data_IF_709831006858
#
_entry.id   IF_709831006858
#
_cell.length_a   1.000
_cell.length_b   1.000
_cell.length_c   1.000
_cell.angle_alpha   90.00
_cell.angle_beta   90.00
_cell.angle_gamma   90.00
#
_symmetry.space_group_name_H-M   'P 1'
#
loop_
_entity.id
_entity.type
_entity.pdbx_description
1 polymer ?
#
# COMPACT_ATOMS: atom_id res chain seq x y z
N UNK A 1 2.10 -50.20 -1.85
CA UNK A 1 0.76 -49.39 -2.18
C UNK A 1 0.84 -48.62 -2.52
N UNK A 2 -0.33 -48.55 -3.87
CA UNK A 2 -0.47 -47.88 -5.33
C UNK A 2 -2.03 -47.45 -4.64
N UNK A 3 -1.69 -45.54 -5.25
CA UNK A 3 -2.86 -44.48 -4.95
C UNK A 3 -4.42 -45.18 -5.68
N UNK A 4 -5.30 -45.16 -5.13
CA UNK A 4 -7.03 -45.12 -5.41
C UNK A 4 -7.67 -44.44 -6.53
N UNK A 5 -6.41 -43.43 -6.99
CA UNK A 5 -7.16 -42.57 -7.96
C UNK A 5 -6.66 -42.80 -9.52
N UNK A 6 -6.14 -43.99 -9.66
CA UNK A 6 -6.02 -44.45 -11.08
C UNK A 6 -6.97 -45.06 -11.73
N UNK A 7 -8.43 -44.53 -11.90
CA UNK A 7 -9.20 -45.22 -12.81
C UNK A 7 -10.51 -44.26 -13.11
N UNK A 8 -10.77 -44.70 -13.82
CA UNK A 8 -12.42 -44.37 -14.56
C UNK A 8 -12.75 -42.94 -14.50
N UNK A 9 -12.62 -41.82 -13.53
CA UNK A 9 -12.80 -40.52 -13.58
C UNK A 9 -11.47 -39.38 -14.76
N UNK A 10 -10.43 -39.95 -14.55
CA UNK A 10 -9.42 -39.31 -15.49
C UNK A 10 -9.64 -38.99 -17.01
N UNK A 11 -10.04 -40.59 -17.18
CA UNK A 11 -10.25 -40.84 -18.54
C UNK A 11 -12.09 -40.36 -18.42
N UNK A 12 -12.70 -39.56 -17.76
CA UNK A 12 -13.46 -39.51 -18.58
C UNK A 12 -13.61 -38.15 -18.15
N UNK A 13 -12.42 -37.21 -17.49
CA UNK A 13 -12.41 -35.99 -17.46
C UNK A 13 -11.55 -35.51 -19.27
N UNK A 14 -10.55 -36.26 -19.03
CA UNK A 14 -9.95 -36.52 -20.34
C UNK A 14 -10.58 -36.34 -21.58
N UNK A 15 -11.95 -37.30 -21.22
CA UNK A 15 -13.01 -37.65 -22.95
C UNK A 15 -13.85 -36.36 -22.83
N UNK A 16 -14.31 -35.68 -21.81
CA UNK A 16 -15.12 -34.58 -21.31
C UNK A 16 -14.52 -33.42 -21.96
N UNK A 17 -13.04 -33.12 -21.88
CA UNK A 17 -11.95 -31.81 -22.66
C UNK A 17 -12.10 -32.42 -23.95
N UNK A 18 -11.68 -33.90 -24.65
CA UNK A 18 -11.75 -34.11 -26.07
C UNK A 18 -13.13 -33.76 -26.79
N UNK A 19 -14.05 -34.19 -25.99
CA UNK A 19 -15.23 -33.41 -26.57
C UNK A 19 -15.83 -32.39 -26.87
N UNK A 20 -15.25 -31.04 -25.56
CA UNK A 20 -15.31 -29.91 -25.05
C UNK A 20 -14.41 -29.11 -26.37
N UNK A 21 -13.20 -29.94 -26.69
CA UNK A 21 -12.17 -29.33 -27.46
C UNK A 21 -12.60 -29.25 -28.92
N UNK A 22 -13.31 -30.53 -29.14
CA UNK A 22 -13.92 -30.96 -31.11
C UNK A 22 -15.01 -30.23 -30.84
N UNK A 23 -16.43 -30.12 -29.90
CA UNK A 23 -16.69 -29.04 -30.43
C UNK A 23 -16.61 -27.49 -30.54
N UNK A 24 -15.45 -27.06 -29.73
CA UNK A 24 -14.54 -25.79 -30.16
C UNK A 24 -14.54 -25.77 -31.73
N UNK A 25 -13.29 -27.04 -32.18
CA UNK A 25 -13.19 -27.08 -33.70
C UNK A 25 -14.35 -27.68 -34.80
N UNK A 26 -15.64 -28.25 -34.15
CA UNK A 26 -16.47 -28.25 -35.06
C UNK A 26 -17.21 -26.67 -35.13
N UNK A 27 -17.65 -25.63 -34.12
CA UNK A 27 -18.39 -24.61 -34.72
C UNK A 27 -17.38 -23.58 -35.20
N UNK A 28 -15.95 -23.62 -34.90
CA UNK A 28 -14.85 -23.19 -36.06
C UNK A 28 -14.59 -23.84 -37.36
N UNK A 29 -15.31 -24.85 -37.26
CA UNK A 29 -15.68 -26.01 -38.96
C UNK A 29 -17.07 -25.48 -39.89
N UNK A 30 -18.00 -24.78 -38.83
CA UNK A 30 -19.40 -24.42 -39.00
C UNK A 30 -19.92 -22.88 -39.43
N UNK A 31 -18.40 -22.09 -39.09
CA UNK A 31 -18.99 -20.61 -40.38
C UNK A 31 -18.99 -21.28 -41.14
N UNK A 32 -20.24 -20.92 -42.22
CA UNK A 32 -20.29 -20.72 -43.31
C UNK A 32 -19.60 -19.08 -43.30
N UNK A 33 -18.49 -18.65 -44.34
CA UNK A 33 -18.25 -17.50 -44.71
C UNK A 33 -19.42 -16.55 -44.72
N UNK A 34 -19.75 -15.99 -43.25
CA UNK A 34 -20.45 -14.31 -43.48
C UNK A 34 -19.45 -13.71 -42.72
N UNK A 35 -19.01 -12.87 -43.82
CA UNK A 35 -18.14 -12.06 -42.95
C UNK A 35 -18.38 -11.27 -41.65
N UNK A 36 -18.59 -11.38 -40.60
CA UNK A 36 -18.94 -10.86 -39.49
C UNK A 36 -17.21 -11.13 -39.08
N UNK A 37 -17.04 -9.67 -39.33
CA UNK A 37 -16.06 -8.71 -38.16
C UNK A 37 -16.95 -9.04 -36.66
N UNK A 38 -16.72 -9.71 -35.72
CA UNK A 38 -17.06 -9.50 -33.94
C UNK A 38 -16.54 -7.61 -33.91
N UNK A 39 -17.99 -6.74 -33.96
CA UNK A 39 -17.57 -5.47 -33.57
C UNK A 39 -18.67 -5.64 -32.29
N UNK A 40 -18.16 -3.77 -31.90
CA UNK A 40 -18.65 -3.34 -30.89
C UNK A 40 -20.27 -3.95 -30.79
N UNK A 41 -21.33 -3.30 -31.52
CA UNK A 41 -22.62 -3.77 -32.00
C UNK A 41 -22.92 -5.13 -31.28
N UNK A 42 -21.93 -6.13 -32.13
CA UNK A 42 -22.21 -7.94 -31.83
C UNK A 42 -22.16 -7.77 -29.98
N UNK A 43 -21.14 -7.43 -29.43
CA UNK A 43 -21.11 -7.70 -28.09
C UNK A 43 -22.12 -6.79 -27.13
N UNK A 44 -22.42 -5.36 -27.56
CA UNK A 44 -23.62 -4.75 -27.09
C UNK A 44 -24.95 -5.62 -26.93
N UNK A 45 -24.93 -6.03 -28.11
CA UNK A 45 -26.27 -6.91 -28.68
C UNK A 45 -26.57 -8.28 -27.65
N UNK A 46 -25.44 -8.80 -27.45
CA UNK A 46 -25.45 -9.76 -26.62
C UNK A 46 -25.25 -9.48 -25.08
N UNK A 47 -24.94 -8.39 -24.46
CA UNK A 47 -24.64 -7.81 -23.10
C UNK A 47 -26.18 -7.42 -22.91
N UNK A 48 -27.15 -6.46 -23.83
CA UNK A 48 -28.54 -6.61 -24.02
C UNK A 48 -29.11 -7.75 -23.41
N UNK A 49 -29.31 -8.62 -24.38
CA UNK A 49 -30.39 -9.46 -24.47
C UNK A 49 -30.18 -10.64 -23.09
N UNK A 50 -28.67 -10.85 -22.68
CA UNK A 50 -28.74 -11.29 -21.12
C UNK A 50 -29.19 -10.34 -20.05
N UNK A 51 -29.17 -8.70 -19.87
CA UNK A 51 -29.23 -8.00 -19.02
C UNK A 51 -31.05 -7.72 -19.02
N UNK A 52 -31.75 -8.18 -20.06
CA UNK A 52 -32.97 -7.93 -20.53
C UNK A 52 -34.10 -9.64 -20.30
N UNK A 53 -32.91 -10.51 -20.50
CA UNK A 53 -33.61 -11.82 -20.13
C UNK A 53 -34.69 -12.13 -19.16
N UNK A 54 -35.57 -12.80 -19.27
CA UNK A 54 -36.78 -12.95 -18.31
C UNK A 54 -36.47 -14.00 -18.01
N UNK A 55 -36.65 -14.67 -18.83
CA UNK A 55 -36.68 -16.81 -18.43
C UNK A 55 -34.86 -17.25 -17.64
N UNK A 56 -35.09 -17.42 -16.61
CA UNK A 56 -33.89 -17.92 -15.93
C UNK A 56 -33.20 -18.87 -16.75
N UNK A 57 -33.24 -19.77 -17.83
CA UNK A 57 -33.28 -20.86 -18.08
C UNK A 57 -32.74 -20.12 -19.73
N UNK A 58 -32.75 -18.96 -20.34
CA UNK A 58 -31.64 -18.76 -20.91
C UNK A 58 -30.17 -17.86 -20.81
N UNK A 59 -30.61 -17.64 -19.70
CA UNK A 59 -29.17 -17.43 -18.89
C UNK A 59 -28.48 -18.24 -18.61
N UNK A 60 -28.44 -19.70 -18.42
CA UNK A 60 -27.48 -20.78 -18.64
C UNK A 60 -26.92 -21.59 -19.70
N UNK A 61 -27.63 -20.56 -20.92
CA UNK A 61 -27.07 -21.18 -22.45
C UNK A 61 -26.53 -19.48 -22.71
N UNK A 62 -26.48 -18.34 -22.13
CA UNK A 62 -26.07 -17.02 -22.75
C UNK A 62 -25.06 -16.91 -22.04
N UNK A 63 -25.06 -17.12 -20.43
CA UNK A 63 -23.68 -16.84 -19.63
C UNK A 63 -21.96 -17.12 -20.62
N UNK A 64 -22.13 -18.11 -21.20
CA UNK A 64 -20.43 -18.37 -21.47
C UNK A 64 -20.09 -17.46 -22.17
N UNK A 65 -21.27 -16.07 -23.10
CA UNK A 65 -21.27 -15.14 -23.79
C UNK A 65 -20.83 -13.78 -23.06
N UNK A 66 -20.76 -13.83 -21.59
CA UNK A 66 -20.29 -13.21 -20.78
C UNK A 66 -19.02 -13.10 -20.62
N UNK A 67 -18.06 -11.77 -21.09
CA UNK A 67 -16.37 -11.97 -21.26
C UNK A 67 -16.16 -10.17 -21.20
N UNK A 68 -15.57 -10.14 -19.90
CA UNK A 68 -14.31 -8.64 -19.43
C UNK A 68 -13.17 -8.96 -20.86
N UNK A 69 -12.53 -9.76 -21.32
CA UNK A 69 -11.84 -9.66 -22.56
C UNK A 69 -12.47 -9.14 -23.50
N UNK A 70 -14.04 -9.50 -23.96
CA UNK A 70 -14.08 -9.44 -25.05
C UNK A 70 -14.92 -7.91 -24.80
N UNK A 71 -15.31 -7.35 -23.36
CA UNK A 71 -15.81 -6.05 -22.90
C UNK A 71 -14.71 -4.81 -23.24
N UNK A 72 -13.25 -5.47 -22.95
CA UNK A 72 -11.92 -4.42 -22.77
C UNK A 72 -11.69 -4.37 -24.35
N UNK A 73 -11.89 -4.99 -25.46
CA UNK A 73 -11.31 -4.94 -26.97
C UNK A 73 -12.95 -4.76 -27.61
N UNK A 74 -14.30 -4.93 -27.49
CA UNK A 74 -14.88 -4.27 -28.00
C UNK A 74 -16.56 -3.21 -26.95
N UNK A 75 -16.43 -3.26 -25.92
CA UNK A 75 -17.08 -2.75 -24.91
C UNK A 75 -17.25 -1.14 -25.52
N UNK A 76 -18.41 0.08 -25.11
CA UNK A 76 -18.17 1.00 -24.74
C UNK A 76 -17.36 1.96 -23.81
N UNK A 77 -17.90 3.11 -24.24
CA UNK A 77 -16.83 4.32 -22.82
C UNK A 77 -17.41 3.84 -21.09
N UNK A 78 -18.74 3.10 -21.14
CA UNK A 78 -19.17 2.72 -20.14
C UNK A 78 -19.14 1.14 -19.60
N UNK A 79 -19.23 0.86 -18.28
CA UNK A 79 -19.50 -0.29 -17.54
C UNK A 79 -21.05 -0.10 -17.38
N UNK A 80 -21.59 0.44 -17.75
CA UNK A 80 -23.58 0.28 -17.34
C UNK A 80 -23.74 -1.44 -17.63
N UNK A 81 -23.30 -1.27 -18.88
CA UNK A 81 -24.22 -2.78 -19.91
C UNK A 81 -23.52 -3.86 -19.10
N UNK A 82 -22.35 -3.67 -19.17
CA UNK A 82 -21.58 -5.20 -18.32
C UNK A 82 -22.47 -4.86 -16.96
N UNK A 83 -22.34 -4.16 -16.70
CA UNK A 83 -23.18 -3.94 -14.76
C UNK A 83 -24.64 -4.59 -15.00
N UNK A 84 -25.46 -3.95 -15.62
CA UNK A 84 -26.80 -4.63 -15.48
C UNK A 84 -26.80 -6.09 -16.21
N UNK A 85 -26.08 -6.79 -17.37
CA UNK A 85 -25.49 -7.89 -17.31
C UNK A 85 -25.41 -8.76 -16.30
N UNK A 86 -24.20 -8.43 -15.75
CA UNK A 86 -23.49 -8.72 -14.76
C UNK A 86 -24.66 -9.00 -13.30
N UNK A 87 -25.38 -7.87 -13.19
CA UNK A 87 -26.43 -8.44 -11.67
C UNK A 87 -27.74 -9.25 -12.28
N UNK A 88 -27.60 -9.22 -13.63
CA UNK A 88 -29.45 -10.13 -14.22
C UNK A 88 -28.24 -11.53 -13.98
N UNK A 89 -27.39 -11.91 -14.59
CA UNK A 89 -27.08 -13.15 -14.19
C UNK A 89 -26.58 -13.85 -12.88
N UNK A 90 -26.29 -12.82 -11.98
CA UNK A 90 -26.14 -12.78 -10.33
C UNK A 90 -27.58 -12.86 -9.64
N UNK A 91 -28.69 -12.55 -10.13
CA UNK A 91 -29.84 -12.74 -9.46
C UNK A 91 -29.98 -13.62 -8.69
N UNK A 92 -30.90 -13.93 -7.67
CA UNK A 92 -31.35 -15.18 -7.49
C UNK A 92 -31.91 -15.77 -7.94
N UNK A 93 -32.77 -16.06 -8.83
CA UNK A 93 -33.60 -16.68 -9.55
C UNK A 93 -32.92 -17.25 -10.92
N UNK A 94 -31.43 -17.19 -10.88
CA UNK A 94 -30.80 -17.83 -11.51
C UNK A 94 -29.94 -18.81 -10.95
N UNK A 95 -29.41 -19.76 -11.74
CA UNK A 95 -28.84 -21.17 -11.46
C UNK A 95 -27.45 -21.01 -10.59
N UNK A 96 -26.99 -21.85 -9.45
CA UNK A 96 -26.02 -21.49 -8.97
C UNK A 96 -24.54 -22.13 -10.40
N UNK A 97 -24.88 -22.60 -11.26
CA UNK A 97 -24.08 -23.10 -12.62
C UNK A 97 -23.65 -21.80 -13.29
N UNK A 98 -24.86 -20.67 -13.32
CA UNK A 98 -24.57 -19.49 -14.09
C UNK A 98 -23.60 -18.79 -13.18
N UNK A 99 -24.07 -18.37 -11.97
CA UNK A 99 -23.31 -17.71 -10.97
C UNK A 99 -22.07 -17.99 -10.95
N UNK A 100 -21.16 -19.51 -10.60
CA UNK A 100 -20.05 -19.79 -10.32
C UNK A 100 -19.69 -19.66 -12.19
N UNK A 101 -20.34 -19.33 -13.26
CA UNK A 101 -19.74 -19.07 -14.48
C UNK A 101 -19.47 -17.99 -14.66
N UNK A 102 -20.33 -16.91 -13.94
CA UNK A 102 -19.70 -15.62 -14.01
C UNK A 102 -18.76 -15.26 -13.57
N UNK A 103 -18.25 -15.76 -11.94
CA UNK A 103 -17.36 -15.58 -11.21
C UNK A 103 -15.97 -16.05 -12.00
N UNK A 104 -15.93 -17.38 -12.40
CA UNK A 104 -14.80 -17.84 -13.31
C UNK A 104 -14.70 -17.22 -14.39
N UNK A 105 -15.27 -15.79 -14.88
CA UNK A 105 -15.11 -15.68 -15.76
C UNK A 105 -13.72 -14.66 -15.72
N UNK A 106 -13.66 -13.92 -14.36
CA UNK A 106 -12.50 -13.21 -13.96
C UNK A 106 -11.24 -13.75 -13.75
N UNK A 107 -11.25 -15.08 -13.52
CA UNK A 107 -10.07 -15.88 -13.62
C UNK A 107 -9.16 -15.93 -15.25
N UNK A 108 -10.80 -16.26 -15.87
CA UNK A 108 -10.33 -15.85 -17.37
C UNK A 108 -9.69 -14.76 -18.03
N UNK A 109 -9.95 -13.87 -17.01
CA UNK A 109 -9.52 -12.59 -17.93
C UNK A 109 -8.12 -12.59 -17.19
N UNK A 110 -7.51 -12.66 -15.94
CA UNK A 110 -6.59 -12.51 -15.61
C UNK A 110 -5.78 -13.52 -16.51
N UNK A 111 -6.08 -14.25 -16.86
CA UNK A 111 -5.26 -15.46 -17.67
C UNK A 111 -5.17 -14.83 -18.94
N UNK A 112 -6.28 -15.03 -19.68
CA UNK A 112 -6.39 -13.92 -21.02
C UNK A 112 -5.37 -12.48 -21.04
N UNK A 113 -5.09 -11.95 -19.94
CA UNK A 113 -3.79 -10.78 -19.82
C UNK A 113 -2.66 -11.32 -20.01
N UNK A 114 -2.61 -11.94 -19.37
CA UNK A 114 -0.88 -12.76 -19.74
C UNK A 114 -0.53 -13.57 -20.79
N UNK A 115 -1.54 -13.75 -21.86
CA UNK A 115 -1.35 -14.71 -23.14
C UNK A 115 -2.63 -13.67 -23.90
N UNK A 116 -2.43 -12.82 -24.36
CA UNK A 116 -3.46 -11.72 -25.50
C UNK A 116 -3.52 -12.66 -26.46
N UNK A 117 -5.07 -12.76 -26.85
CA UNK A 117 -5.07 -13.35 -28.02
C UNK A 117 -4.98 -12.95 -29.31
N UNK A 118 -4.87 -11.87 -29.40
CA UNK A 118 -4.39 -10.96 -30.57
C UNK A 118 -2.88 -10.06 -29.96
N UNK A 119 -1.96 -9.62 -30.89
CA UNK A 119 -1.33 -8.76 -31.29
C UNK A 119 -1.34 -7.64 -30.55
N UNK A 120 -0.66 -7.34 -29.84
CA UNK A 120 -1.45 -6.28 -28.81
C UNK A 120 -0.03 -4.95 -29.52
N UNK A 121 -1.43 -3.81 -30.30
CA UNK A 121 -0.73 -2.23 -30.46
C UNK A 121 -1.31 -2.12 -29.25
N UNK A 122 -0.35 -1.51 -28.20
CA UNK A 122 -0.70 -1.36 -26.37
C UNK A 122 -1.82 -1.55 -26.45
N UNK A 123 -2.14 -1.87 -24.64
CA UNK A 123 -3.84 -2.44 -23.95
C UNK A 123 -4.00 -0.71 -24.14
N UNK A 124 -5.40 -0.44 -24.21
CA UNK A 124 -6.26 0.93 -23.60
C UNK A 124 -5.64 0.55 -22.46
N UNK A 125 -4.75 1.46 -21.44
CA UNK A 125 -5.21 1.69 -20.32
C UNK A 125 -5.98 2.17 -19.19
N UNK A 126 -7.01 3.25 -20.28
CA UNK A 126 -8.22 3.88 -19.82
C UNK A 126 -9.12 2.82 -19.27
N UNK A 127 -9.09 1.91 -20.65
CA UNK A 127 -10.27 1.32 -20.41
C UNK A 127 -10.06 -0.31 -19.46
N UNK A 128 -8.44 -0.76 -19.63
CA UNK A 128 -8.78 -1.79 -18.59
C UNK A 128 -8.57 -1.04 -16.94
N UNK A 129 -8.11 0.24 -16.38
CA UNK A 129 -8.75 0.79 -15.42
C UNK A 129 -10.25 0.79 -15.73
N UNK A 130 -11.34 1.68 -15.83
CA UNK A 130 -12.63 1.40 -16.11
C UNK A 130 -13.37 -0.25 -15.61
N UNK A 131 -12.02 -1.05 -16.29
CA UNK A 131 -12.46 -2.50 -16.22
C UNK A 131 -12.16 -3.05 -14.64
N UNK A 132 -11.13 -2.89 -14.40
CA UNK A 132 -10.50 -2.94 -13.27
C UNK A 132 -11.37 -2.43 -12.01
N UNK A 133 -11.65 -1.30 -12.17
CA UNK A 133 -12.74 -0.64 -11.22
C UNK A 133 -14.21 -1.16 -11.10
N UNK A 134 -14.68 -1.06 -12.18
CA UNK A 134 -15.80 -2.54 -11.92
C UNK A 134 -15.64 -3.97 -11.15
N UNK A 135 -14.44 -4.56 -11.61
CA UNK A 135 -14.56 -5.60 -11.48
C UNK A 135 -13.89 -5.69 -9.67
N UNK A 136 -13.54 -4.69 -9.33
CA UNK A 136 -12.84 -4.62 -7.79
C UNK A 136 -14.47 -4.58 -7.00
N UNK A 137 -15.86 -4.05 -7.11
CA UNK A 137 -16.78 -3.81 -6.84
C UNK A 137 -17.46 -5.38 -6.56
N UNK A 138 -17.60 -6.30 -7.30
CA UNK A 138 -17.49 -7.19 -7.30
C UNK A 138 -16.51 -8.97 -6.91
N UNK A 139 -15.45 -8.66 -6.91
CA UNK A 139 -14.92 -9.11 -6.00
C UNK A 139 -14.48 -9.84 -4.50
N UNK A 140 -14.76 -11.31 -4.13
CA UNK A 140 -14.59 -11.58 -2.76
C UNK A 140 -13.41 -12.15 -2.42
N UNK A 141 -13.28 -10.84 -1.46
CA UNK A 141 -11.49 -10.94 -0.73
C UNK A 141 -12.12 -11.70 0.49
N UNK A 142 -11.13 -12.34 1.04
CA UNK A 142 -9.73 -12.65 -0.01
C UNK A 142 -9.20 -13.49 -1.10
N UNK A 143 -10.40 -14.30 -1.36
CA UNK A 143 -10.44 -15.76 -2.15
C UNK A 143 -10.03 -15.42 -3.49
N UNK A 144 -10.45 -14.08 -3.71
CA UNK A 144 -10.16 -13.34 -5.33
C UNK A 144 -8.88 -12.54 -6.04
N UNK A 145 -8.09 -12.05 -4.58
CA UNK A 145 -7.63 -11.33 -4.49
C UNK A 145 -6.35 -11.94 -5.17
N UNK A 146 -5.95 -13.01 -5.09
CA UNK A 146 -4.86 -13.42 -6.47
C UNK A 146 -5.07 -12.60 -7.90
N UNK A 147 -6.25 -13.24 -7.99
CA UNK A 147 -6.99 -12.84 -9.14
C UNK A 147 -6.71 -11.47 -9.63
N UNK A 148 -7.42 -10.70 -8.60
CA UNK A 148 -7.67 -9.13 -8.92
C UNK A 148 -6.41 -8.53 -8.90
N UNK A 149 -4.85 -9.01 -7.95
CA UNK A 149 -3.72 -8.51 -7.90
C UNK A 149 -2.92 -8.72 -9.61
N UNK A 150 -3.20 -9.81 -10.35
CA UNK A 150 -2.90 -10.11 -11.43
C UNK A 150 -3.75 -9.34 -12.35
N UNK A 151 -4.46 -8.85 -12.42
CA UNK A 151 -5.34 -8.12 -13.01
C UNK A 151 -4.57 -6.61 -13.33
N UNK A 152 -4.69 -6.29 -11.71
CA UNK A 152 -3.69 -5.11 -11.22
C UNK A 152 -2.41 -4.65 -12.08
N UNK A 153 -1.63 -5.91 -11.60
CA UNK A 153 -0.23 -5.63 -12.70
C UNK A 153 -0.06 -5.63 -13.85
N UNK A 154 -1.22 -5.43 -15.04
CA UNK A 154 -0.73 -4.70 -16.25
C UNK A 154 -1.49 -3.64 -15.86
N UNK A 155 -1.77 -2.63 -14.68
CA UNK A 155 -2.02 -0.93 -14.81
C UNK A 155 -0.33 -0.32 -14.68
N UNK A 156 0.25 0.47 -15.24
CA UNK A 156 0.95 1.22 -15.99
C UNK A 156 1.95 0.97 -14.15
N UNK A 157 3.30 0.54 -13.93
CA UNK A 157 4.45 0.62 -13.01
C UNK A 157 3.89 -0.22 -11.81
N UNK A 158 2.87 -1.71 -12.33
CA UNK A 158 2.66 -2.46 -11.29
C UNK A 158 3.30 -3.75 -12.00
N UNK A 159 3.78 -4.08 -12.82
CA UNK A 159 4.73 -5.27 -13.58
C UNK A 159 5.35 -6.05 -12.25
N UNK A 160 6.08 -5.49 -11.08
CA UNK A 160 6.14 -6.11 -10.24
C UNK A 160 5.02 -6.78 -9.52
N UNK A 161 3.73 -6.76 -9.49
CA UNK A 161 3.03 -7.86 -9.19
C UNK A 161 2.26 -8.78 -9.85
N UNK A 162 2.82 -9.05 -10.73
CA UNK A 162 2.56 -10.44 -11.79
C UNK A 162 3.16 -11.94 -11.22
N UNK A 163 4.10 -11.26 -10.03
CA UNK A 163 4.91 -13.07 -9.30
C UNK A 163 3.45 -13.32 -8.26
N UNK A 164 3.00 -11.58 -7.71
CA UNK A 164 2.21 -11.81 -6.43
C UNK A 164 0.75 -12.47 -7.12
N UNK A 165 0.21 -12.36 -7.91
CA UNK A 165 -0.91 -12.55 -8.63
C UNK A 165 -1.24 -14.56 -8.47
N UNK A 166 -0.02 -14.80 -8.58
CA UNK A 166 0.27 -16.49 -8.66
C UNK A 166 0.21 -17.22 -7.64
N UNK A 167 0.39 -16.10 -6.36
CA UNK A 167 0.63 -17.07 -5.19
C UNK A 167 -0.56 -17.45 -4.53
N UNK A 168 -0.71 -18.25 -3.51
CA UNK A 168 -2.04 -18.88 -2.62
C UNK A 168 -2.13 -17.67 -2.02
N UNK A 169 -3.25 -17.49 -1.61
CA UNK A 169 -4.15 -16.32 -1.12
C UNK A 169 -3.40 -16.04 -0.08
N UNK A 170 -3.05 -16.55 1.11
CA UNK A 170 -2.33 -16.22 2.05
C UNK A 170 -0.54 -15.26 1.49
N UNK A 171 -0.24 -15.68 0.82
CA UNK A 171 1.32 -15.69 0.08
C UNK A 171 1.10 -14.45 -0.72
N UNK A 172 -0.12 -14.07 -1.36
CA UNK A 172 -0.12 -12.97 -2.02
C UNK A 172 -0.88 -11.55 -0.97
N UNK A 173 -1.66 -12.01 0.35
CA UNK A 173 -2.03 -11.15 1.09
C UNK A 173 -0.43 -10.86 1.65
N UNK A 174 0.36 -11.88 2.18
CA UNK A 174 1.91 -10.97 3.13
C UNK A 174 2.38 -10.31 1.93
N UNK A 175 2.31 -10.78 0.49
CA UNK A 175 3.43 -10.11 -0.39
C UNK A 175 2.63 -8.65 -0.98
N UNK A 176 2.00 -8.46 -0.66
CA UNK A 176 0.59 -7.14 -1.17
C UNK A 176 1.10 -6.62 -0.30
N UNK A 177 1.02 -7.05 1.04
CA UNK A 177 1.75 -5.65 2.53
C UNK A 177 2.90 -5.42 2.52
N UNK A 178 3.55 -5.68 1.62
CA UNK A 178 5.52 -5.34 1.15
C UNK A 178 5.28 -4.30 -0.09
N UNK A 179 3.84 -4.47 -0.39
CA UNK A 179 3.92 -3.91 -2.25
C UNK A 179 4.14 -1.95 -1.94
N UNK A 180 4.61 -1.33 -0.59
CA UNK A 180 5.48 0.18 -1.01
C UNK A 180 6.33 -0.01 -0.69
N UNK A 181 7.29 -1.73 0.28
CA UNK A 181 8.58 -1.48 0.45
C UNK A 181 9.84 -1.26 -1.06
N UNK A 182 9.33 -0.20 -1.81
CA UNK A 182 10.56 0.90 -2.53
C UNK A 182 10.96 1.50 -2.72
N UNK A 183 12.07 2.19 -3.19
CA UNK A 183 12.59 3.19 -3.53
C UNK A 183 12.28 4.02 -5.20
N UNK A 184 11.27 3.40 -5.97
CA UNK A 184 10.55 3.23 -6.74
C UNK A 184 9.19 4.18 -6.71
N UNK A 185 8.73 4.86 -7.42
CA UNK A 185 7.46 5.49 -6.98
C UNK A 185 6.62 4.35 -7.90
N UNK A 186 5.71 3.84 -6.50
CA UNK A 186 4.33 2.31 -7.31
C UNK A 186 3.55 3.00 -7.76
N UNK A 187 2.97 2.36 -9.02
CA UNK A 187 1.59 2.19 -9.41
C UNK A 187 0.84 1.94 -8.91
N UNK A 188 -0.59 2.52 -8.88
CA UNK A 188 -1.87 2.38 -8.33
C UNK A 188 -2.06 1.21 -7.73
N UNK A 189 -1.99 1.28 -6.75
CA UNK A 189 -2.03 -0.30 -5.65
C UNK A 189 -2.77 -0.18 -4.54
N UNK A 190 -3.03 1.08 -4.54
CA UNK A 190 -3.93 1.32 -2.45
C UNK A 190 -4.87 0.66 -2.65
N UNK A 191 -5.71 0.26 -3.46
CA UNK A 191 -6.78 -0.82 -3.06
C UNK A 191 -6.47 -2.30 -2.68
N UNK A 192 -5.40 -2.89 -3.63
CA UNK A 192 -5.04 -4.25 -3.11
C UNK A 192 -4.43 -4.51 -1.51
N UNK A 193 -3.73 -3.29 -1.59
CA UNK A 193 -2.84 -2.86 -0.20
C UNK A 193 -3.57 -2.65 1.27
N UNK A 194 -4.93 -1.64 0.54
CA UNK A 194 -5.75 -1.93 1.99
C UNK A 194 -6.89 -2.76 2.12
N UNK A 195 -6.65 -3.80 1.19
CA UNK A 195 -7.44 -5.36 1.17
C UNK A 195 -6.90 -6.57 1.95
N UNK A 196 -5.61 -6.40 1.37
CA UNK A 196 -4.85 -6.81 2.28
C UNK A 196 -4.58 -6.68 3.56
N UNK A 197 -4.03 -5.50 4.20
CA UNK A 197 -4.05 -5.02 5.80
C UNK A 197 -5.63 -5.01 6.18
N UNK A 198 -6.94 -4.81 5.48
CA UNK A 198 -8.39 -4.88 6.21
C UNK A 198 -8.54 -6.67 6.14
N UNK A 199 -8.27 -7.88 5.59
CA UNK A 199 -8.24 -8.38 5.77
C UNK A 199 -7.38 -9.71 7.08
N UNK A 200 -6.29 -9.03 7.23
CA UNK A 200 -5.10 -8.93 8.52
C UNK A 200 -6.22 -8.84 9.43
N UNK A 201 -6.68 -7.32 9.58
CA UNK A 201 -7.06 -6.61 10.92
C UNK A 201 -8.88 -7.18 11.02
N UNK A 202 -9.81 -7.64 10.28
CA UNK A 202 -10.71 -8.85 10.17
C UNK A 202 -10.60 -10.00 11.31
N UNK A 203 -9.48 -10.60 10.77
CA UNK A 203 -8.89 -12.03 11.52
C UNK A 203 -8.41 -11.44 13.06
N UNK A 204 -7.76 -10.15 12.78
CA UNK A 204 -7.35 -10.18 14.65
C UNK A 204 -8.79 -9.60 15.17
N UNK A 205 -9.94 -8.81 14.89
CA UNK A 205 -10.60 -8.55 15.46
C UNK A 205 -11.64 -10.11 15.46
N UNK A 206 -11.57 -11.16 14.79
CA UNK A 206 -12.15 -12.35 15.12
C UNK A 206 -11.15 -13.46 15.90
N UNK A 207 -10.10 -12.66 16.92
CA UNK A 207 -9.00 -13.01 17.70
C UNK A 207 -8.34 -14.16 17.09
N UNK A 208 -8.16 -14.49 15.81
CA UNK A 208 -7.61 -15.61 15.30
C UNK A 208 -5.87 -14.76 14.70
N UNK A 209 -5.54 -14.24 15.70
CA UNK A 209 -4.14 -13.75 15.30
C UNK A 209 -3.18 -15.23 14.98
N UNK A 210 -2.86 -16.20 15.60
CA UNK A 210 -2.45 -17.34 14.90
C UNK A 210 -2.17 -17.55 13.35
N UNK A 211 -3.81 -17.26 12.60
CA UNK A 211 -3.83 -17.28 11.22
C UNK A 211 -3.48 -16.36 10.38
N UNK A 212 -3.14 -14.93 11.40
CA UNK A 212 -2.27 -13.42 10.76
C UNK A 212 -0.76 -13.98 11.15
N UNK A 213 -0.87 -14.79 11.86
CA UNK A 213 0.66 -14.82 12.05
C UNK A 213 1.85 -15.88 10.64
N UNK A 214 0.24 -16.67 10.57
CA UNK A 214 0.82 -18.11 9.51
C UNK A 214 0.63 -16.58 8.20
N UNK A 215 0.25 -15.96 8.15
CA UNK A 215 0.41 -15.30 6.65
C UNK A 215 1.59 -14.25 6.71
N UNK A 216 1.85 -13.64 7.52
CA UNK A 216 2.66 -13.29 7.69
C UNK A 216 4.53 -13.74 7.72
N UNK A 217 4.70 -14.86 8.13
CA UNK A 217 5.04 -16.37 7.33
C UNK A 217 5.49 -15.88 6.71
N UNK A 218 4.89 -15.43 5.12
CA UNK A 218 5.30 -15.53 3.68
C UNK A 218 5.67 -14.55 3.41
N UNK A 219 6.30 -13.37 4.49
CA UNK A 219 7.05 -11.77 4.10
C UNK A 219 7.76 -12.04 5.36
N UNK A 220 8.89 -11.18 4.99
CA UNK A 220 9.74 -10.65 5.81
C UNK A 220 9.21 -9.36 7.08
N UNK A 221 9.22 -9.46 8.20
CA UNK A 221 8.36 -8.83 8.82
C UNK A 221 8.75 -7.09 8.32
N UNK A 222 10.28 -7.26 8.63
CA UNK A 222 11.10 -5.42 8.13
C UNK A 222 10.54 -5.13 7.29
N UNK A 223 10.64 -5.83 5.88
CA UNK A 223 9.62 -5.40 4.32
C UNK A 223 8.48 -4.55 4.29
N UNK A 224 7.13 -5.35 5.44
CA UNK A 224 6.23 -5.58 5.88
C UNK A 224 5.87 -3.99 6.40
N UNK A 225 6.76 -3.99 7.44
CA UNK A 225 6.88 -2.56 8.61
C UNK A 225 7.60 -0.86 7.44
N UNK A 226 8.20 -1.51 6.59
CA UNK A 226 8.99 -0.45 5.93
C UNK A 226 7.71 0.13 5.00
N UNK A 227 6.97 -0.95 4.07
CA UNK A 227 5.87 -0.86 3.38
C UNK A 227 4.77 0.44 3.98
N UNK A 228 4.78 -0.11 5.23
CA UNK A 228 3.45 0.58 6.10
C UNK A 228 3.61 1.97 6.19
N UNK A 229 4.92 2.00 6.57
CA UNK A 229 5.73 3.38 6.66
C UNK A 229 6.17 4.27 5.71
N UNK A 230 5.49 3.61 4.15
CA UNK A 230 5.63 4.30 3.26
C UNK A 230 4.16 4.27 2.59
N UNK A 231 3.56 3.61 2.94
CA UNK A 231 2.16 3.29 2.10
C UNK A 231 1.12 4.84 1.96
N UNK A 232 0.80 5.10 1.13
CA UNK A 232 0.26 6.82 0.76
C UNK A 232 -1.41 6.54 1.85
N UNK A 233 -2.15 7.38 2.44
CA UNK A 233 -3.28 7.71 2.74
C UNK A 233 -3.58 6.45 3.38
N UNK A 234 -2.71 5.59 4.39
CA UNK A 234 -2.29 4.83 5.51
C UNK A 234 -3.33 5.46 6.55
N UNK A 235 -4.22 5.38 7.20
CA UNK A 235 -4.69 5.60 8.51
C UNK A 235 -4.14 4.94 9.75
N UNK A 236 -2.98 5.28 10.84
CA UNK A 236 -2.76 4.86 11.84
C UNK A 236 -3.86 4.02 12.45
N UNK A 237 -5.44 4.53 12.48
CA UNK A 237 -6.20 3.94 13.53
C UNK A 237 -6.75 2.58 13.03
N UNK A 238 -6.24 2.54 11.30
CA UNK A 238 -6.70 1.46 10.83
C UNK A 238 -5.46 0.46 10.71
N UNK A 239 -4.02 0.61 10.68
CA UNK A 239 -3.19 -0.29 10.58
C UNK A 239 -2.54 -0.63 11.94
N UNK A 240 -2.94 0.19 12.98
CA UNK A 240 -2.25 0.02 14.71
C UNK A 240 -2.32 -1.30 15.23
N UNK A 241 -3.82 -2.15 15.08
CA UNK A 241 -3.62 -3.88 15.66
C UNK A 241 -2.79 -4.55 14.77
N UNK A 242 -2.83 -4.47 13.50
CA UNK A 242 -1.48 -4.94 12.49
C UNK A 242 -0.16 -5.01 13.02
N UNK A 243 0.43 -3.62 13.09
CA UNK A 243 1.51 -3.08 13.40
C UNK A 243 1.90 -3.54 15.03
N UNK A 244 1.04 -3.28 15.78
CA UNK A 244 1.58 -4.15 17.41
C UNK A 244 1.76 -5.61 17.05
N UNK A 245 1.70 -6.09 16.52
CA UNK A 245 1.21 -7.70 15.82
C UNK A 245 3.01 -8.50 15.08
N UNK A 246 3.20 -7.25 14.35
CA UNK A 246 4.21 -6.90 13.80
C UNK A 246 5.60 -6.79 14.40
N UNK A 247 5.85 -5.58 15.90
CA UNK A 247 6.39 -5.42 16.10
C UNK A 247 6.30 -6.24 17.87
N UNK A 248 5.37 -7.10 18.02
CA UNK A 248 5.33 -7.97 19.33
C UNK A 248 6.49 -8.62 19.44
N UNK A 249 6.64 -9.40 20.24
CA UNK A 249 8.34 -10.25 21.34
C UNK A 249 8.58 -11.38 20.01
N UNK A 250 7.43 -12.50 19.36
CA UNK A 250 7.58 -13.13 18.16
C UNK A 250 8.48 -12.79 17.50
N UNK A 251 8.62 -11.25 16.97
CA UNK A 251 9.13 -10.75 16.21
C UNK A 251 10.20 -9.82 17.06
N UNK A 252 11.98 -9.67 16.66
CA UNK A 252 13.22 -8.97 17.50
C UNK A 252 13.12 -7.76 17.39
N UNK A 253 12.59 -7.03 18.85
CA UNK A 253 12.85 -5.97 18.79
C UNK A 253 13.71 -5.13 18.41
N UNK A 254 15.10 -5.68 18.33
CA UNK A 254 16.75 -4.77 17.89
C UNK A 254 16.38 -5.04 16.27
N UNK A 255 15.30 -6.17 15.33
CA UNK A 255 15.42 -6.13 14.48
C UNK A 255 14.44 -4.85 13.49
N UNK A 256 13.22 -4.80 14.24
CA UNK A 256 12.71 -3.66 14.32
C UNK A 256 13.32 -2.02 14.90
N UNK A 257 14.16 -2.08 15.87
CA UNK A 257 14.58 -0.77 16.09
C UNK A 257 15.52 -1.04 14.88
N UNK A 258 16.64 -1.47 14.18
CA UNK A 258 17.73 -1.28 13.23
C UNK A 258 16.67 -1.20 11.83
N UNK A 259 15.49 -1.40 11.72
CA UNK A 259 15.09 -1.18 10.10
C UNK A 259 14.06 0.15 10.64
N UNK A 260 13.86 0.31 11.15
CA UNK A 260 13.44 1.97 11.67
C UNK A 260 14.58 2.73 11.55
N UNK A 261 15.56 2.28 12.09
CA UNK A 261 16.50 3.61 12.24
C UNK A 261 17.48 4.00 11.05
N UNK A 262 17.74 2.79 9.75
CA UNK A 262 17.97 2.67 8.99
C UNK A 262 17.06 2.98 7.75
N UNK A 263 16.19 3.03 8.19
CA UNK A 263 14.60 3.34 7.07
C UNK A 263 14.84 4.80 7.51
N UNK A 264 15.31 5.41 8.43
CA UNK A 264 14.94 6.94 8.79
C UNK A 264 16.21 8.11 8.43
N UNK A 265 17.32 7.21 8.59
CA UNK A 265 18.88 7.19 8.12
C UNK A 265 18.73 7.90 6.82
N UNK A 266 18.24 7.15 5.35
CA UNK A 266 18.25 7.20 4.04
C UNK A 266 16.66 7.01 3.47
N UNK A 267 15.45 8.11 4.05
CA UNK A 267 14.40 8.27 3.64
C UNK A 267 13.81 7.95 2.56
N UNK A 268 12.73 6.99 1.82
CA UNK A 268 12.32 7.36 0.87
C UNK A 268 11.29 8.62 0.23
N UNK A 269 10.98 9.23 -0.51
CA UNK A 269 10.22 10.06 -1.21
C UNK A 269 8.95 10.37 -0.45
N UNK A 270 8.19 9.15 -0.33
CA UNK A 270 6.55 8.64 0.20
C UNK A 270 6.74 8.10 1.87
N UNK A 271 6.65 9.49 2.72
CA UNK A 271 6.98 8.59 4.43
C UNK A 271 5.84 8.82 4.76
N UNK A 272 5.14 8.05 5.55
CA UNK A 272 3.90 8.33 6.07
C UNK A 272 3.90 8.45 7.95
N UNK A 273 4.25 9.69 8.37
CA UNK A 273 5.15 10.32 9.53
C UNK A 273 4.09 10.02 10.58
N UNK A 274 3.10 9.99 10.61
CA UNK A 274 2.28 9.54 11.37
C UNK A 274 2.65 7.34 11.54
N UNK A 275 2.46 6.74 10.66
CA UNK A 275 2.85 5.50 10.51
C UNK A 275 4.19 5.22 11.40
N UNK A 276 5.33 5.68 10.99
CA UNK A 276 6.49 5.84 11.45
C UNK A 276 6.36 6.21 13.15
N UNK A 277 5.89 7.54 13.61
CA UNK A 277 5.63 7.78 15.11
C UNK A 277 4.84 6.56 15.58
N UNK A 278 3.63 5.90 15.15
CA UNK A 278 2.82 4.92 15.57
C UNK A 278 4.07 3.64 15.56
N UNK A 279 5.06 3.52 14.85
CA UNK A 279 6.12 2.12 14.91
C UNK A 279 6.42 2.28 16.13
N UNK A 280 7.92 3.47 15.96
CA UNK A 280 8.08 4.34 17.43
C UNK A 280 7.62 4.34 18.65
N UNK A 281 6.17 4.28 18.67
CA UNK A 281 5.55 3.76 19.85
C UNK A 281 5.28 2.82 20.23
N UNK A 282 5.31 1.40 19.89
CA UNK A 282 5.30 0.46 20.11
C UNK A 282 6.99 -0.04 20.26
N UNK A 283 7.71 0.33 19.21
CA UNK A 283 9.26 -0.01 19.80
C UNK A 283 9.54 -0.07 21.36
N UNK A 284 8.69 1.39 21.74
CA UNK A 284 9.21 2.23 22.95
C UNK A 284 8.30 1.13 24.10
N UNK A 285 7.20 0.67 23.99
CA UNK A 285 6.38 -0.16 25.28
C UNK A 285 7.06 -1.39 24.88
N UNK A 286 7.96 -2.29 24.25
CA UNK A 286 8.86 -3.23 24.12
C UNK A 286 10.52 -3.25 24.76
N UNK A 287 11.15 -1.62 24.29
CA UNK A 287 12.35 -1.64 24.49
C UNK A 287 12.31 -0.19 25.07
N UNK A 288 11.57 -0.09 26.06
CA UNK A 288 11.79 1.44 27.37
C UNK A 288 12.63 0.73 29.02
N UNK A 289 13.64 1.36 28.77
CA UNK A 289 14.23 2.48 27.68
C UNK A 289 15.12 1.74 26.71
N UNK A 290 15.02 2.70 25.84
CA UNK A 290 15.91 2.90 24.33
C UNK A 290 17.46 1.75 24.64
N UNK A 291 17.61 0.83 23.55
CA UNK A 291 19.29 0.30 24.21
C UNK A 291 20.06 1.52 24.10
N UNK A 292 20.94 1.78 25.05
CA UNK A 292 22.15 2.32 25.03
C UNK A 292 23.53 2.23 24.59
N UNK A 293 23.45 1.19 23.45
CA UNK A 293 24.56 0.53 22.81
C UNK A 293 24.25 0.54 21.53
N UNK A 294 22.43 1.33 21.07
CA UNK A 294 22.26 1.60 19.84
C UNK A 294 22.03 3.01 20.04
N UNK A 295 22.70 3.70 18.49
CA UNK A 295 22.51 4.79 18.22
C UNK A 295 21.02 5.41 17.94
N UNK A 296 20.02 6.05 18.39
CA UNK A 296 19.05 6.37 17.66
C UNK A 296 18.64 7.96 17.10
N UNK A 297 19.81 8.63 17.13
CA UNK A 297 20.12 9.77 16.53
C UNK A 297 19.05 9.91 14.93
N UNK A 298 18.96 8.81 14.63
CA UNK A 298 17.87 8.94 13.13
C UNK A 298 16.27 9.29 13.74
N UNK A 299 15.99 8.33 14.78
CA UNK A 299 14.43 8.74 15.72
C UNK A 299 14.75 10.38 15.97
N UNK A 300 15.29 10.86 17.14
CA UNK A 300 15.41 11.35 17.30
C UNK A 300 15.05 12.64 16.71
N UNK A 301 15.49 12.53 15.38
CA UNK A 301 15.64 13.98 14.18
C UNK A 301 14.24 13.70 13.82
N UNK A 302 13.90 12.27 13.72
CA UNK A 302 12.91 12.34 12.73
C UNK A 302 11.42 12.69 13.78
N UNK A 303 11.53 12.50 14.91
CA UNK A 303 10.97 12.76 15.96
C UNK A 303 10.56 14.56 16.39
N UNK A 304 11.75 15.33 15.90
CA UNK A 304 12.15 16.42 15.99
C UNK A 304 11.96 16.92 14.70
N UNK A 305 11.92 16.84 13.56
CA UNK A 305 11.41 17.26 12.55
C UNK A 305 9.83 17.26 12.48
N UNK A 306 9.01 15.63 12.69
CA UNK A 306 7.76 15.46 12.25
C UNK A 306 7.16 14.96 14.04
N UNK A 307 7.04 16.19 14.59
CA UNK A 307 6.23 16.06 16.14
C UNK A 307 5.16 15.43 16.03
N UNK A 308 4.42 14.31 16.52
CA UNK A 308 3.17 13.63 16.59
C UNK A 308 2.51 14.10 17.45
N UNK A 309 1.17 15.11 17.91
CA UNK A 309 0.87 14.87 19.16
C UNK A 309 -0.32 13.82 19.70
N UNK A 310 -0.18 12.64 19.33
CA UNK A 310 -0.56 11.69 19.47
C UNK A 310 -0.01 10.53 20.60
N UNK A 311 1.34 10.96 20.17
CA UNK A 311 2.35 10.13 20.58
C UNK A 311 3.33 10.81 21.12
N UNK A 312 3.45 11.88 20.87
CA UNK A 312 4.05 12.88 21.75
C UNK A 312 4.87 12.41 23.04
N UNK A 313 3.47 12.70 24.43
CA UNK A 313 3.97 12.43 25.60
C UNK A 313 5.20 11.29 26.12
N UNK A 314 4.80 9.94 25.11
CA UNK A 314 5.41 8.32 25.39
C UNK A 314 6.63 8.66 24.55
N UNK A 315 7.12 8.91 23.39
CA UNK A 315 7.69 9.37 22.97
C UNK A 315 9.08 10.64 23.34
N UNK A 316 8.72 11.90 23.79
CA UNK A 316 9.19 12.49 24.47
C UNK A 316 9.91 12.33 25.65
N UNK A 317 9.52 11.58 26.53
CA UNK A 317 9.46 10.67 27.85
C UNK A 317 10.58 9.79 27.55
N UNK A 318 10.27 8.83 26.63
CA UNK A 318 10.77 7.54 26.47
C UNK A 318 12.49 8.12 25.84
N UNK A 319 12.25 9.25 24.89
CA UNK A 319 13.87 9.76 24.49
C UNK A 319 14.31 10.75 25.30
N UNK A 320 14.21 11.35 26.17
CA UNK A 320 14.47 11.96 27.38
C UNK A 320 15.33 10.88 28.00
N UNK A 321 14.75 10.25 28.81
CA UNK A 321 15.49 8.95 29.35
C UNK A 321 16.31 8.22 28.99
N UNK A 322 16.31 8.00 27.68
CA UNK A 322 17.47 7.41 26.57
C UNK A 322 18.99 8.44 26.62
N UNK A 323 18.54 9.62 26.51
CA UNK A 323 19.42 11.00 25.95
C UNK A 323 20.19 11.03 28.10
N UNK A 324 19.30 10.93 29.11
CA UNK A 324 20.15 10.70 29.82
C UNK A 324 20.98 9.74 30.48
N UNK A 325 20.94 8.68 29.79
CA UNK A 325 21.85 7.49 30.34
C UNK A 325 22.55 7.05 29.18
N UNK A 326 22.65 7.79 27.82
CA UNK A 326 23.60 7.61 27.00
C UNK A 326 24.44 9.05 26.51
N UNK A 327 25.49 8.35 26.75
CA UNK A 327 26.57 10.13 26.83
C UNK A 327 26.25 10.74 24.88
N UNK A 328 25.80 12.15 25.30
CA UNK A 328 25.57 13.14 24.25
C UNK A 328 26.42 12.94 22.63
N UNK A 329 27.81 13.04 23.23
CA UNK A 329 28.87 12.97 22.81
C UNK A 329 29.01 11.76 21.44
N UNK A 330 28.64 10.96 22.47
CA UNK A 330 28.41 9.83 20.84
C UNK A 330 27.50 9.88 19.75
N UNK A 331 26.54 10.59 19.66
CA UNK A 331 25.28 10.45 19.14
C UNK A 331 25.90 10.80 17.81
N UNK A 332 25.27 10.29 16.73
CA UNK A 332 26.03 10.40 15.08
C UNK A 332 25.34 11.86 14.51
N UNK A 333 24.01 11.94 15.48
CA UNK A 333 23.57 13.72 14.88
C UNK A 333 23.21 14.50 16.81
N UNK A 334 23.92 14.91 17.00
CA UNK A 334 23.92 15.90 18.66
C UNK A 334 23.21 16.69 18.15
N UNK A 335 23.04 17.49 17.06
CA UNK A 335 22.29 18.82 16.23
C UNK A 335 20.57 18.59 16.35
N UNK A 336 20.35 17.09 15.72
CA UNK A 336 18.88 16.85 16.16
C UNK A 336 18.70 16.69 17.70
N UNK A 337 19.33 16.04 18.36
CA UNK A 337 19.23 16.04 19.83
C UNK A 337 18.94 17.85 20.43
N UNK A 338 19.41 18.25 20.10
CA UNK A 338 19.92 19.74 20.72
C UNK A 338 18.36 20.34 20.36
N UNK A 339 18.18 20.04 18.83
CA UNK A 339 16.41 20.65 18.81
C UNK A 339 15.16 19.69 19.20
N UNK A 340 15.24 18.83 19.19
CA UNK A 340 14.59 17.25 20.10
C UNK A 340 14.08 18.26 21.53
N UNK A 341 15.13 18.46 22.07
CA UNK A 341 15.74 18.96 23.46
C UNK A 341 14.56 20.24 23.98
N UNK A 342 15.02 21.62 22.91
CA UNK A 342 13.96 22.66 22.47
C UNK A 342 12.68 22.00 22.36
N UNK A 343 11.90 21.87 21.54
CA UNK A 343 10.85 21.28 21.68
C UNK A 343 10.17 20.86 22.88
N UNK A 344 11.10 20.18 23.24
CA UNK A 344 10.50 19.75 24.91
C UNK A 344 10.70 20.34 25.94
N UNK A 345 11.15 21.65 26.04
CA UNK A 345 11.66 22.89 26.78
C UNK A 345 10.06 23.88 26.63
N UNK A 346 9.90 23.75 24.83
CA UNK A 346 9.24 25.21 24.63
C UNK A 346 7.89 24.91 24.93
N UNK A 347 6.87 25.56 26.09
CA UNK A 347 5.58 25.18 26.03
C UNK A 347 4.31 25.62 24.92
N UNK A 348 4.99 26.57 23.91
CA UNK A 348 4.14 26.49 22.83
C UNK A 348 4.65 25.84 21.50
N UNK A 349 5.15 24.81 21.68
CA UNK A 349 6.05 23.83 20.59
C UNK A 349 4.61 23.53 20.06
N UNK A 350 4.43 22.82 18.72
CA UNK A 350 3.21 22.09 18.26
C UNK A 350 3.95 21.27 17.29
N UNK A 351 2.66 20.18 16.47
CA UNK A 351 2.85 19.43 15.64
C UNK A 351 2.61 20.42 14.30
N UNK A 352 2.85 19.50 13.02
CA UNK A 352 2.45 19.82 12.07
C UNK A 352 1.07 20.68 11.41
N UNK A 353 0.25 20.38 12.54
CA UNK A 353 -1.51 20.60 12.05
C UNK A 353 -1.44 21.86 13.17
N UNK A 354 -0.59 22.54 13.79
CA UNK A 354 -0.17 23.78 14.52
C UNK A 354 -1.20 23.29 16.06
N UNK A 355 -0.88 22.10 16.67
CA UNK A 355 -1.76 21.53 18.18
C UNK A 355 -0.63 21.04 19.12
N UNK A 356 -0.90 22.24 20.03
CA UNK A 356 0.15 22.03 21.05
C UNK A 356 0.98 20.78 21.72
N UNK A 357 2.06 20.89 21.75
CA UNK A 357 2.50 19.38 21.89
C UNK A 357 2.61 18.91 23.37
N UNK A 358 2.22 18.64 24.09
CA UNK A 358 1.65 18.14 25.51
C UNK A 358 3.33 17.20 26.08
N UNK A 359 4.00 18.20 26.47
CA UNK A 359 4.78 17.77 27.23
C UNK A 359 5.28 17.59 28.70
N UNK A 360 4.98 16.34 29.47
CA UNK A 360 5.16 16.80 31.01
C UNK A 360 6.09 17.52 31.75
N UNK A 361 5.68 17.78 32.77
CA UNK A 361 6.56 18.92 33.41
C UNK A 361 8.05 18.83 33.55
N UNK A 362 7.65 17.19 34.19
CA UNK A 362 9.07 15.89 34.44
C UNK A 362 10.29 16.01 33.45
N UNK A 363 9.10 15.69 32.40
CA UNK A 363 9.98 15.54 31.27
C UNK A 363 10.92 16.88 30.80
N UNK A 364 9.84 17.99 31.06
CA UNK A 364 10.23 19.35 30.58
C UNK A 364 11.69 19.56 31.23
N UNK A 365 11.65 19.68 32.94
CA UNK A 365 12.86 19.64 33.59
C UNK A 365 14.03 18.82 33.48
N UNK A 366 13.68 17.22 32.76
CA UNK A 366 15.11 16.66 32.76
C UNK A 366 15.55 17.26 31.87
N UNK A 367 14.68 17.28 30.28
CA UNK A 367 15.37 17.64 29.09
C UNK A 367 15.56 19.34 29.52
N UNK A 368 15.82 19.87 29.94
CA UNK A 368 16.41 21.42 30.19
C UNK A 368 17.32 21.22 31.06
N UNK A 369 18.03 20.07 31.88
CA UNK A 369 19.40 19.89 32.91
C UNK A 369 19.78 19.17 31.73
N UNK A 370 19.72 18.33 30.52
CA UNK A 370 20.81 17.97 29.86
C UNK A 370 21.49 19.09 28.49
N UNK A 371 20.00 20.07 28.10
CA UNK A 371 20.70 20.91 27.52
C UNK A 371 22.16 21.86 28.49
N UNK A 372 21.33 22.16 29.83
CA UNK A 372 22.21 22.47 30.96
C UNK A 372 23.96 22.31 31.00
N UNK A 373 23.30 21.34 30.95
CA UNK A 373 25.14 20.20 31.42
C UNK A 373 25.73 19.86 29.62
N UNK A 374 24.65 19.49 28.68
CA UNK A 374 25.56 18.82 27.96
C UNK A 374 25.68 19.62 26.55
N UNK A 375 24.93 20.89 26.75
CA UNK A 375 24.99 21.78 25.14
C UNK A 375 25.57 22.91 25.34
N UNK A 376 25.01 23.47 26.68
CA UNK A 376 25.58 25.18 26.92
C UNK A 376 26.44 25.62 27.27
N UNK A 377 27.49 23.96 27.94
CA UNK A 377 28.94 24.69 28.31
C UNK A 377 30.13 24.33 27.04
N UNK A 378 29.20 23.83 25.74
CA UNK A 378 30.31 23.99 24.66
C UNK A 378 29.89 25.09 24.10
N UNK A 379 28.55 26.35 24.34
CA UNK A 379 28.52 27.82 23.66
C UNK A 379 29.13 28.60 23.74
N UNK A 380 30.26 29.04 23.83
CA UNK A 380 30.78 29.71 24.54
C UNK A 380 30.10 30.71 23.96
N UNK A 381 30.01 32.39 24.58
CA UNK A 381 29.64 33.12 23.72
C UNK A 381 31.34 33.92 23.14
N UNK A 382 31.07 34.25 21.46
CA UNK A 382 32.11 35.34 21.39
C UNK A 382 31.90 36.21 21.96
N UNK A 383 33.66 36.86 22.48
CA UNK A 383 33.01 38.02 23.03
C UNK A 383 32.20 39.25 22.11
N UNK A 384 31.77 39.91 23.19
CA UNK A 384 30.88 40.84 22.66
C UNK A 384 31.96 41.98 22.14
N UNK A 385 31.89 42.29 21.09
CA UNK A 385 32.79 43.18 20.75
C UNK A 385 31.76 44.99 21.27
N UNK A 386 32.72 45.35 22.14
CA UNK A 386 31.93 46.28 22.68
C UNK A 386 31.96 47.70 21.73
N UNK A 387 30.90 48.00 20.93
CA UNK A 387 30.68 49.02 20.28
C UNK A 387 30.73 50.41 20.90
N UNK A 388 32.17 50.59 20.89
CA UNK A 388 32.06 52.00 21.51
C UNK A 388 32.87 52.84 20.33
N UNK A 389 31.83 53.91 20.00
CA UNK A 389 32.48 54.70 19.21
C UNK A 389 32.21 55.06 17.53
N UNK A 390 31.41 55.52 16.87
CA UNK A 390 31.16 56.78 16.34
C UNK A 390 30.18 57.14 15.14
N UNK A 391 29.47 57.98 14.87
CA UNK A 391 28.39 58.31 14.03
C UNK A 391 28.98 58.52 12.61
N UNK A 392 28.56 58.22 11.72
CA UNK A 392 29.15 58.62 10.42
C UNK A 392 27.83 57.95 9.57
N UNK A 393 26.76 59.21 9.29
CA UNK A 393 25.59 58.64 8.56
C UNK A 393 26.13 58.61 6.62
N UNK A 394 26.21 57.60 6.36
CA UNK A 394 26.04 56.93 5.02
C UNK A 394 24.87 56.96 4.32
N UNK A 395 24.22 57.54 3.50
CA UNK A 395 22.67 57.43 2.75
C UNK A 395 23.02 55.79 2.03
N UNK A 396 21.66 55.35 2.04
CA UNK A 396 21.15 54.45 1.45
C UNK A 396 21.40 54.40 -0.20
N UNK A 397 21.88 53.59 -0.98
CA UNK A 397 21.42 53.70 -2.47
C UNK A 397 19.92 52.76 -3.15
N UNK A 398 20.10 53.11 -3.47
CA UNK A 398 17.83 52.42 -4.39
C UNK A 398 18.12 51.25 -4.44
N UNK A 399 16.94 50.66 -4.05
CA UNK A 399 16.20 49.12 -4.14
C UNK A 399 16.32 48.71 -6.00
N UNK A 400 17.28 48.03 -6.04
CA UNK A 400 17.00 47.41 -7.86
C UNK A 400 15.51 45.92 -7.42
N UNK A 401 15.04 47.03 -8.16
CA UNK A 401 13.72 45.83 -8.97
C UNK A 401 13.64 44.68 -9.36
N UNK A 402 13.38 43.47 -8.62
CA UNK A 402 13.76 42.14 -9.53
C UNK A 402 13.02 41.95 -11.13
N UNK A 403 13.87 41.77 -11.62
CA UNK A 403 13.21 41.10 -13.42
C UNK A 403 12.45 39.74 -13.22
N UNK A 404 11.18 39.76 -13.42
CA UNK A 404 10.55 38.66 -13.66
C UNK A 404 11.16 36.97 -14.02
N UNK A 405 11.08 35.74 -13.91
CA UNK A 405 11.98 34.83 -14.55
C UNK A 405 11.70 34.85 -16.38
N UNK A 406 12.62 34.55 -16.76
CA UNK A 406 12.51 33.96 -18.63
C UNK A 406 11.82 32.63 -18.73
N UNK A 407 10.79 32.34 -19.32
CA UNK A 407 10.58 30.75 -19.46
C UNK A 407 11.39 30.55 -20.76
N UNK A 408 12.14 29.47 -20.00
CA UNK A 408 12.59 28.38 -20.99
C UNK A 408 11.90 27.36 -21.49
N UNK A 409 11.53 27.92 -22.42
CA UNK A 409 10.88 26.77 -23.94
C UNK A 409 11.41 25.68 -24.38
N UNK A 410 11.48 24.21 -24.05
CA UNK A 410 12.01 22.86 -24.23
C UNK A 410 11.49 22.44 -26.37
N UNK A 411 12.71 22.75 -26.53
CA UNK A 411 11.82 22.05 -28.07
C UNK A 411 12.45 20.57 -27.84
#
# INVERSE_FOLDING_TARGET
>A
MKSPFEGFLSKSAAKALEILQRDWQWISKLRVKVDWQPGPKLFDTYMELIAEAEDPKLLDRAVPSFSYMAWLKFGGESTDLLARAYNRLMAADTSVCVRETVKAQMRRFAQGLQHPPWSVDRLDEQRLKQLSDFISDYCSFPADLPTYTTIVSFHPDNEDLRYIGELSVDGCVAQLLCAYDRYRKAGEREDIFHEAARWCNSLIRLEKIDEVRQILQHANPTTILRSFMQAPKTSFVFVRKLISVLTSDHYNVYDTLLCVTEFLKFPPYNINHDIVSLVIYYLIGFSHPFPTDFDISPIIAHVAAHPNLIWWKKISDAIVVYLQNYQVSQLSDPTAAFRFLQLCVDPAACDEGGHILNTPGDVRQRAQAILDMDFLPTMVPLPSVSSSSSSVSVALPPVLEFAPPVRIDME
#
